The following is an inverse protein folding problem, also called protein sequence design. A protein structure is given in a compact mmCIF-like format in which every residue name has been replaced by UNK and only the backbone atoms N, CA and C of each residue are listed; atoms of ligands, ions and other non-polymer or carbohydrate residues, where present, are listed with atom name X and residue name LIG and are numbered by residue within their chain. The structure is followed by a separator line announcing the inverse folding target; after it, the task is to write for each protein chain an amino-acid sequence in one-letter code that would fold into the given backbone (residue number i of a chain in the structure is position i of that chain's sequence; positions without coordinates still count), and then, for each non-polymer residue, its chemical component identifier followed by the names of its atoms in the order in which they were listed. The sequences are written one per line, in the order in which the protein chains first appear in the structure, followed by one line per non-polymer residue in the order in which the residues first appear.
data_IF_769950872222
#
_entry.id   IF_769950872222
#
_cell.length_a   1.000
_cell.length_b   1.000
_cell.length_c   1.000
_cell.angle_alpha   90.00
_cell.angle_beta   90.00
_cell.angle_gamma   90.00
#
_symmetry.space_group_name_H-M   'P 1'
#
loop_
_entity.id
_entity.type
_entity.pdbx_description
1 polymer ?
#
# COMPACT_ATOMS: atom_id res chain seq x y z
N UNK A 1 22.12 -19.70 4.49
CA UNK A 1 22.06 -18.81 3.46
C UNK A 1 21.69 -17.62 4.10
N UNK A 2 21.97 -16.57 3.50
CA UNK A 2 20.96 -15.48 4.10
C UNK A 2 20.68 -14.25 3.19
N UNK A 3 19.62 -14.30 2.34
CA UNK A 3 18.97 -13.54 1.57
C UNK A 3 18.35 -12.56 2.54
N UNK A 4 18.98 -11.06 2.09
CA UNK A 4 18.29 -9.69 2.42
C UNK A 4 16.93 -9.78 2.21
N UNK A 5 16.27 -9.82 3.20
CA UNK A 5 14.71 -9.25 3.72
C UNK A 5 14.21 -8.05 2.70
N UNK A 6 13.09 -8.32 1.94
CA UNK A 6 12.61 -7.86 0.79
C UNK A 6 11.37 -6.71 1.70
N UNK A 7 11.45 -5.23 1.63
CA UNK A 7 10.27 -4.80 1.73
C UNK A 7 9.52 -4.23 0.80
N UNK A 8 8.04 -4.34 0.84
CA UNK A 8 7.42 -4.12 -0.06
C UNK A 8 7.05 -2.39 0.27
N UNK A 9 6.32 -2.06 -1.00
CA UNK A 9 6.05 -0.35 -1.20
C UNK A 9 4.57 -0.37 -0.07
N UNK A 10 4.89 0.95 0.65
CA UNK A 10 3.57 1.08 1.39
C UNK A 10 2.42 1.47 0.94
N UNK A 11 2.30 2.20 -0.30
CA UNK A 11 2.02 2.43 -1.85
C UNK A 11 0.61 1.30 -2.25
N UNK A 12 1.24 -0.09 -1.85
CA UNK A 12 0.39 -1.40 -2.01
C UNK A 12 0.05 -1.61 -0.99
N UNK A 13 -1.43 -2.68 -1.43
CA UNK A 13 -2.14 -3.52 -0.40
C UNK A 13 -1.58 -3.96 0.63
N UNK A 14 -0.68 -4.45 0.08
CA UNK A 14 0.25 -5.82 0.89
C UNK A 14 1.50 -4.82 2.09
N UNK A 15 2.32 -4.28 1.62
CA UNK A 15 3.40 -3.23 1.76
C UNK A 15 2.40 -2.11 2.91
N UNK A 16 1.26 -1.65 2.87
CA UNK A 16 0.28 -0.85 3.78
C UNK A 16 0.14 -1.85 5.12
N UNK A 17 -0.55 -3.18 4.62
CA UNK A 17 -0.50 -3.81 5.74
C UNK A 17 0.71 -4.55 6.64
N UNK A 18 1.68 -4.99 5.91
CA UNK A 18 2.85 -5.35 6.50
C UNK A 18 3.31 -4.26 7.23
N UNK A 19 3.76 -2.78 6.68
CA UNK A 19 3.97 -2.00 7.65
C UNK A 19 3.26 -1.61 8.82
N UNK A 20 1.99 -1.83 8.85
CA UNK A 20 0.49 -1.60 10.00
C UNK A 20 0.83 -2.28 10.95
N UNK A 21 1.17 -4.05 10.89
CA UNK A 21 1.54 -4.91 11.39
C UNK A 21 2.44 -5.02 12.32
N UNK A 22 3.93 -4.88 11.44
CA UNK A 22 5.16 -4.88 12.12
C UNK A 22 5.55 -3.46 12.23
N UNK A 23 5.13 -2.68 12.37
CA UNK A 23 5.41 -0.99 13.20
C UNK A 23 5.40 -1.53 14.69
N UNK A 24 6.67 -1.00 15.36
CA UNK A 24 6.81 -1.05 16.78
C UNK A 24 6.73 0.10 17.61
N UNK A 25 6.07 1.19 16.88
CA UNK A 25 5.74 2.30 17.45
C UNK A 25 4.28 2.27 18.00
N UNK A 26 3.69 1.19 17.22
CA UNK A 26 2.07 1.15 17.58
C UNK A 26 1.87 0.66 18.87
N UNK A 27 1.40 1.29 19.69
CA UNK A 27 1.02 0.72 21.06
C UNK A 27 -0.60 0.32 21.26
N UNK A 28 -1.44 0.79 20.57
CA UNK A 28 -2.64 -0.10 20.31
C UNK A 28 -3.50 -0.21 19.49
N UNK A 29 -2.45 -1.94 18.78
CA UNK A 29 -2.47 -3.00 17.69
C UNK A 29 -3.94 -3.36 17.59
N UNK A 30 -4.43 -3.42 16.64
CA UNK A 30 -5.66 -3.60 16.28
C UNK A 30 -5.87 -4.60 15.57
N UNK A 31 -6.24 -6.01 15.35
CA UNK A 31 -6.25 -6.83 14.25
C UNK A 31 -7.40 -6.46 13.15
N UNK A 32 -6.88 -5.91 12.10
CA UNK A 32 -7.79 -5.71 10.80
C UNK A 32 -7.03 -6.59 9.85
N UNK A 33 -8.07 -6.35 8.98
CA UNK A 33 -7.73 -6.13 7.60
C UNK A 33 -7.31 -5.50 6.62
N UNK A 34 -6.30 -5.44 5.36
CA UNK A 34 -6.07 -4.19 4.42
C UNK A 34 -7.70 -3.40 4.52
N UNK A 35 -7.60 -2.20 4.23
CA UNK A 35 -8.42 -1.21 3.54
C UNK A 35 -7.74 0.24 3.16
N UNK A 36 -8.61 1.04 2.34
CA UNK A 36 -7.65 2.15 1.58
C UNK A 36 -7.25 3.07 2.55
N UNK A 37 -7.85 3.59 3.49
CA UNK A 37 -6.78 3.79 5.03
C UNK A 37 -5.67 3.30 4.81
N UNK A 38 -5.50 2.25 4.99
CA UNK A 38 -4.06 1.95 5.03
C UNK A 38 -2.74 1.87 3.95
N UNK A 39 -3.44 2.64 2.85
CA UNK A 39 -2.26 2.83 1.69
C UNK A 39 -1.65 4.10 1.66
N UNK A 40 -0.73 4.40 1.66
CA UNK A 40 0.34 5.86 2.34
C UNK A 40 -0.87 6.88 1.16
N UNK A 41 -0.92 6.63 -0.26
CA UNK A 41 -1.59 7.37 -1.57
C UNK A 41 -2.85 7.80 -1.15
N UNK A 42 -3.39 7.11 -0.54
CA UNK A 42 -5.26 7.20 -0.17
C UNK A 42 -5.53 8.20 0.84
N UNK A 43 -5.96 9.44 0.04
CA UNK A 43 -6.13 10.75 1.11
C UNK A 43 -5.44 11.45 0.84
N UNK A 44 -4.06 11.57 0.07
CA UNK A 44 -3.03 12.52 0.04
C UNK A 44 -3.73 13.48 -1.41
N UNK A 45 -4.73 12.75 -2.24
CA UNK A 45 -5.70 13.64 -3.00
C UNK A 45 -6.73 14.22 -2.89
N UNK A 46 -7.63 15.15 -3.01
CA UNK A 46 -8.90 15.74 -2.82
C UNK A 46 -10.08 14.82 -4.61
N UNK A 47 -11.07 14.57 -3.69
CA UNK A 47 -11.51 13.87 -4.78
C UNK A 47 -11.87 14.98 -6.11
N UNK A 48 -11.49 14.51 -7.59
CA UNK A 48 -11.94 15.74 -8.52
C UNK A 48 -13.10 16.04 -8.39
N UNK A 49 -14.08 17.21 -8.64
CA UNK A 49 -14.98 17.61 -8.69
C UNK A 49 -15.94 16.68 -9.56
N UNK A 50 -16.89 15.86 -9.21
CA UNK A 50 -17.96 15.36 -10.37
C UNK A 50 -18.07 13.83 -10.10
N UNK A 51 -15.99 13.22 -9.42
CA UNK A 51 -15.88 11.91 -9.19
C UNK A 51 -16.62 11.33 -8.34
N UNK A 52 -16.64 10.03 -8.40
CA UNK A 52 -16.95 9.10 -7.38
C UNK A 52 -16.59 8.64 -6.89
N UNK A 53 -16.74 7.72 -5.06
CA UNK A 53 -16.05 7.26 -4.24
C UNK A 53 -15.51 6.49 -5.22
N UNK A 54 -16.30 5.30 -5.98
CA UNK A 54 -15.80 4.35 -6.90
C UNK A 54 -14.91 4.24 -7.95
N UNK A 55 -14.48 5.53 -8.32
CA UNK A 55 -13.57 6.13 -9.46
C UNK A 55 -12.64 6.49 -8.66
N UNK A 56 -12.81 7.42 -7.84
CA UNK A 56 -11.30 7.64 -6.67
C UNK A 56 -10.79 6.49 -6.63
N UNK A 57 -11.91 5.20 -5.64
CA UNK A 57 -11.30 3.82 -5.39
C UNK A 57 -9.93 3.06 -6.53
N UNK A 58 -10.47 3.49 -7.52
CA UNK A 58 -10.64 2.25 -8.78
C UNK A 58 -8.81 2.88 -9.03
N UNK A 59 -9.14 4.45 -9.57
CA UNK A 59 -7.96 4.94 -9.51
C UNK A 59 -6.96 4.52 -8.48
N UNK A 60 -6.95 4.61 -7.22
CA UNK A 60 -5.99 4.27 -6.17
C UNK A 60 -5.18 2.65 -6.47
N UNK A 61 -6.65 1.99 -6.43
CA UNK A 61 -6.05 0.36 -6.76
C UNK A 61 -5.46 0.40 -7.92
N UNK A 62 -5.51 1.04 -8.97
CA UNK A 62 -4.62 0.83 -10.58
C UNK A 62 -3.21 1.53 -9.96
N UNK A 63 -3.20 2.55 -9.21
CA UNK A 63 -1.65 3.03 -8.66
C UNK A 63 -0.89 1.78 -7.46
N UNK A 64 -1.73 1.72 -6.94
CA UNK A 64 -1.19 0.35 -5.86
C UNK A 64 -0.81 -0.79 -6.39
N UNK A 65 -1.84 -1.21 -7.68
CA UNK A 65 -1.20 -2.25 -8.68
C UNK A 65 0.31 -1.75 -9.18
N UNK A 66 0.25 -0.90 -9.68
CA UNK A 66 1.39 -0.56 -10.68
C UNK A 66 2.46 -0.12 -9.73
N UNK A 67 2.74 0.35 -8.14
CA UNK A 67 3.77 0.38 -7.64
C UNK A 67 3.98 -1.13 -7.12
N UNK A 68 3.32 -2.17 -7.34
CA UNK A 68 3.59 -3.36 -6.76
C UNK A 68 4.35 -4.20 -8.06
N UNK A 69 4.16 -3.55 -9.16
CA UNK A 69 4.76 -4.13 -10.16
C UNK A 69 6.09 -4.11 -10.75
N UNK A 70 6.39 -2.12 -10.36
CA UNK A 70 7.48 -2.00 -10.71
C UNK A 70 8.04 -2.31 -9.75
N UNK A 71 8.08 -2.69 -8.18
CA UNK A 71 8.08 -2.72 -7.33
C UNK A 71 9.27 -4.56 -7.43
N UNK A 72 7.93 -5.52 -8.09
CA UNK A 72 8.24 -6.70 -8.07
C UNK A 72 9.15 -6.95 -9.65
N UNK A 73 9.06 -6.21 -10.41
CA UNK A 73 10.10 -5.85 -11.73
C UNK A 73 11.55 -5.35 -11.00
N UNK A 74 11.56 -4.53 -10.28
CA UNK A 74 12.97 -4.45 -10.01
C UNK A 74 13.62 -5.32 -8.51
N UNK A 75 12.74 -6.39 -8.14
CA UNK A 75 13.54 -6.82 -7.08
C UNK A 75 13.37 -8.76 -7.99
N UNK A 76 12.67 -8.88 -8.96
CA UNK A 76 13.57 -10.01 -9.97
C UNK A 76 14.82 -9.80 -10.54
N UNK A 77 15.11 -8.72 -10.57
CA UNK A 77 16.82 -7.92 -11.13
C UNK A 77 17.83 -8.30 -9.98
N UNK A 78 17.34 -8.34 -8.45
CA UNK A 78 17.86 -8.41 -7.65
C UNK A 78 18.64 -10.17 -7.37
#
# INVERSE_FOLDING_TARGET
SGKELISFPKECAIGALLSYISNPERKDFQPMNISFGLIESYGTSPRAKGQSKEEKRISFANKALENLRDFVSASEML
#
